data_IF_928174392769
#
_entry.id   IF_928174392769
#
_cell.length_a   1.000
_cell.length_b   1.000
_cell.length_c   1.000
_cell.angle_alpha   90.00
_cell.angle_beta   90.00
_cell.angle_gamma   90.00
#
_symmetry.space_group_name_H-M   'P 1'
#
loop_
_entity.id
_entity.type
_entity.pdbx_description
1 polymer ?
#
# COMPACT_ATOMS: atom_id res chain seq x y z
N UNK A 1 33.05 23.62 1.50
CA UNK A 1 32.16 22.28 1.63
C UNK A 1 33.39 21.19 0.92
N UNK A 2 33.55 20.16 1.11
CA UNK A 2 34.43 18.86 0.93
C UNK A 2 34.12 18.58 -0.36
N UNK A 3 34.94 18.17 -1.53
CA UNK A 3 34.27 17.30 -3.44
C UNK A 3 33.36 16.54 -3.16
N UNK A 4 33.49 15.72 -1.85
CA UNK A 4 32.71 14.84 -2.01
C UNK A 4 31.40 14.68 -1.83
N UNK A 5 31.15 16.03 -1.14
CA UNK A 5 29.70 16.28 -0.58
C UNK A 5 29.10 16.57 -1.74
N UNK A 6 29.70 17.54 -2.49
CA UNK A 6 29.13 18.55 -3.67
C UNK A 6 28.78 17.25 -4.88
N UNK A 7 29.50 16.10 -4.76
CA UNK A 7 29.32 14.88 -5.75
C UNK A 7 27.93 13.92 -5.37
N UNK A 8 28.38 13.90 -3.74
CA UNK A 8 26.72 13.25 -3.52
C UNK A 8 26.18 13.99 -3.76
N UNK A 9 25.94 15.26 -3.47
CA UNK A 9 24.48 16.09 -3.64
C UNK A 9 23.95 15.92 -5.45
N UNK A 10 24.88 16.14 -5.95
CA UNK A 10 24.82 15.98 -7.04
C UNK A 10 23.87 14.50 -7.67
N UNK A 11 24.70 14.06 -7.56
CA UNK A 11 24.10 11.91 -7.82
C UNK A 11 22.77 11.88 -7.39
N UNK A 12 22.61 12.09 -6.19
CA UNK A 12 21.05 12.28 -5.31
C UNK A 12 20.03 13.15 -6.15
N UNK A 13 20.27 14.18 -7.19
CA UNK A 13 19.58 15.43 -7.77
C UNK A 13 18.75 14.49 -8.90
N UNK A 14 20.46 13.67 -9.57
CA UNK A 14 20.11 13.08 -10.54
C UNK A 14 19.13 11.51 -10.59
N UNK A 15 19.32 10.43 -9.30
CA UNK A 15 18.16 9.40 -9.01
C UNK A 15 16.71 10.68 -8.98
N UNK A 16 16.90 11.45 -8.23
CA UNK A 16 15.53 11.70 -8.08
C UNK A 16 14.38 12.03 -9.25
N UNK A 17 15.47 13.13 -9.96
CA UNK A 17 14.94 13.33 -11.27
C UNK A 17 14.89 12.01 -11.96
N UNK A 18 15.48 10.80 -12.01
CA UNK A 18 15.28 9.98 -12.76
C UNK A 18 13.97 8.91 -12.46
N UNK A 19 13.36 8.56 -10.91
CA UNK A 19 12.39 8.26 -10.16
C UNK A 19 11.57 9.43 -10.42
N UNK A 20 11.12 10.63 -10.63
CA UNK A 20 10.23 10.90 -10.19
C UNK A 20 9.51 10.97 -12.13
N UNK A 21 10.73 10.63 -13.04
CA UNK A 21 10.35 10.38 -14.47
C UNK A 21 9.61 8.99 -14.62
N UNK A 22 10.23 8.16 -14.22
CA UNK A 22 9.50 6.99 -13.54
C UNK A 22 8.05 6.93 -13.47
N UNK A 23 8.20 7.19 -12.08
CA UNK A 23 7.01 6.89 -11.27
C UNK A 23 6.10 7.89 -12.16
N UNK A 24 5.95 9.20 -12.72
CA UNK A 24 4.67 9.89 -13.28
C UNK A 24 4.99 9.70 -14.59
N UNK A 25 5.86 8.21 -15.68
CA UNK A 25 4.76 7.54 -16.81
C UNK A 25 4.83 6.43 -16.67
N UNK A 26 4.88 5.75 -15.22
CA UNK A 26 4.62 4.42 -15.23
C UNK A 26 3.17 4.29 -15.75
N UNK A 27 2.91 3.40 -16.62
CA UNK A 27 1.62 2.16 -17.05
C UNK A 27 1.67 1.60 -15.89
N UNK A 28 0.07 1.21 -15.52
CA UNK A 28 -0.60 0.50 -14.78
C UNK A 28 -1.35 -0.26 -15.19
N UNK A 29 -1.28 -1.62 -15.69
CA UNK A 29 -1.92 -2.76 -16.64
C UNK A 29 -3.27 -3.17 -15.19
N UNK A 30 -3.61 -2.66 -14.78
CA UNK A 30 -4.92 -2.64 -14.24
C UNK A 30 -5.73 -4.13 -14.25
N UNK A 31 -5.95 -4.47 -15.81
CA UNK A 31 -6.76 -5.65 -15.93
C UNK A 31 -5.86 -7.06 -15.54
N UNK A 32 -4.72 -7.10 -15.58
CA UNK A 32 -3.63 -7.99 -14.77
C UNK A 32 -3.41 -7.84 -13.79
N UNK A 33 -3.44 -6.74 -13.17
CA UNK A 33 -3.39 -6.90 -11.51
C UNK A 33 -4.33 -7.21 -11.04
N UNK A 34 -5.81 -7.06 -11.53
CA UNK A 34 -6.88 -7.59 -11.03
C UNK A 34 -7.18 -8.78 -11.16
N UNK A 35 -6.36 -9.35 -12.10
CA UNK A 35 -6.70 -10.75 -12.28
C UNK A 35 -5.14 -11.57 -11.31
N UNK A 36 -4.34 -11.09 -11.43
CA UNK A 36 -3.39 -11.62 -10.35
C UNK A 36 -4.16 -11.54 -8.93
N UNK A 37 -4.95 -10.48 -8.24
CA UNK A 37 -5.46 -10.66 -7.12
C UNK A 37 -6.29 -11.78 -7.02
N UNK A 38 -7.07 -12.42 -7.81
CA UNK A 38 -7.53 -13.85 -7.45
C UNK A 38 -6.83 -14.85 -7.31
N UNK A 39 -5.09 -14.89 -7.70
CA UNK A 39 -4.56 -16.02 -8.10
C UNK A 39 -3.97 -16.34 -6.39
N UNK A 40 -3.66 -17.47 -6.34
CA UNK A 40 -2.54 -18.02 -5.21
C UNK A 40 -3.16 -17.92 -3.98
N UNK A 41 -4.53 -18.05 -3.53
CA UNK A 41 -5.04 -17.68 -2.28
C UNK A 41 -5.14 -16.65 -1.34
N UNK A 42 -4.49 -15.38 -2.31
CA UNK A 42 -4.02 -13.89 -1.75
C UNK A 42 -5.05 -13.75 -0.24
N UNK A 43 -6.57 -14.00 -0.70
CA UNK A 43 -7.49 -13.27 0.56
C UNK A 43 -7.60 -15.06 1.44
N UNK A 44 -6.96 -15.66 1.72
CA UNK A 44 -6.79 -16.87 1.93
C UNK A 44 -6.80 -16.24 3.81
N UNK A 45 -6.21 -15.48 3.98
CA UNK A 45 -5.73 -15.30 5.68
C UNK A 45 -7.64 -14.25 6.19
N UNK A 46 -8.35 -13.80 4.99
CA UNK A 46 -9.81 -13.32 5.62
C UNK A 46 -10.70 -14.99 5.76
N UNK A 47 -10.06 -16.08 5.36
CA UNK A 47 -10.97 -16.99 5.67
C UNK A 47 -11.05 -17.54 7.24
N UNK A 48 -9.77 -17.43 7.72
CA UNK A 48 -8.84 -17.42 8.90
C UNK A 48 -9.67 -16.69 9.84
N UNK A 49 -9.09 -15.43 9.58
CA UNK A 49 -10.03 -13.95 10.52
C UNK A 49 -11.61 -14.17 10.37
N UNK A 50 -12.35 -14.47 9.59
CA UNK A 50 -13.92 -15.16 9.20
C UNK A 50 -14.41 -16.24 10.18
N UNK A 51 -13.66 -17.48 10.42
CA UNK A 51 -13.86 -18.27 10.99
C UNK A 51 -13.42 -18.05 12.53
N UNK A 52 -12.54 -16.84 12.51
CA UNK A 52 -11.86 -16.35 14.14
C UNK A 52 -13.01 -15.90 15.21
N UNK A 53 -13.56 -14.21 13.95
CA UNK A 53 -14.71 -13.69 14.13
C UNK A 53 -16.32 -13.81 14.01
N UNK A 54 -16.30 -15.01 13.34
CA UNK A 54 -17.56 -14.74 12.93
C UNK A 54 -18.29 -16.25 13.92
N UNK A 55 -17.35 -17.31 14.07
CA UNK A 55 -17.54 -18.26 14.47
C UNK A 55 -16.90 -19.01 15.94
N UNK A 56 -16.38 -18.44 15.93
CA UNK A 56 -15.05 -18.20 17.81
C UNK A 56 -14.54 -19.38 17.74
N UNK A 57 -13.94 -19.45 16.61
CA UNK A 57 -12.77 -20.61 16.18
C UNK A 57 -11.33 -20.23 16.55
N UNK A 58 -10.72 -20.41 17.45
CA UNK A 58 -9.58 -20.13 17.84
C UNK A 58 -8.53 -20.24 16.87
N UNK A 59 -7.83 -18.70 16.57
CA UNK A 59 -7.03 -18.12 15.81
C UNK A 59 -5.75 -19.53 15.22
N UNK A 60 -5.75 -20.15 15.89
CA UNK A 60 -4.66 -21.33 15.77
C UNK A 60 -5.42 -22.59 14.70
N UNK A 61 -6.50 -22.50 15.47
CA UNK A 61 -7.23 -23.92 14.11
C UNK A 61 -8.06 -23.08 13.16
N UNK A 62 -8.08 -22.01 13.33
CA UNK A 62 -8.59 -21.13 11.23
C UNK A 62 -7.58 -20.83 10.73
N UNK A 63 -6.49 -20.75 11.23
CA UNK A 63 -4.72 -21.11 10.35
C UNK A 63 -4.59 -22.30 10.08
N UNK A 64 -5.24 -23.36 10.39
CA UNK A 64 -4.56 -24.63 10.53
C UNK A 64 -5.68 -25.29 9.44
N UNK A 65 -6.91 -24.74 9.28
CA UNK A 65 -8.22 -25.21 8.30
C UNK A 65 -7.84 -24.23 7.00
N UNK A 66 -7.73 -22.75 7.00
CA UNK A 66 -6.87 -21.92 6.15
C UNK A 66 -5.94 -22.73 5.23
N UNK A 67 -5.04 -23.35 6.18
CA UNK A 67 -3.54 -24.02 5.43
C UNK A 67 -3.88 -25.13 4.65
N UNK A 68 -5.20 -25.81 5.12
CA UNK A 68 -5.97 -26.90 4.54
C UNK A 68 -6.90 -26.71 3.24
N UNK A 69 -7.76 -25.49 3.20
CA UNK A 69 -8.23 -25.36 1.98
C UNK A 69 -7.04 -24.69 0.99
N UNK A 70 -6.35 -24.02 1.23
CA UNK A 70 -4.91 -23.57 0.46
C UNK A 70 -4.46 -24.79 -0.26
N UNK A 71 -3.35 -26.26 0.63
CA UNK A 71 -3.53 -26.81 0.25
C UNK A 71 -4.36 -28.35 -1.06
N UNK A 72 -5.53 -28.12 -0.56
CA UNK A 72 -6.58 -28.14 -1.25
C UNK A 72 -6.61 -27.69 -3.22
N UNK A 73 -6.04 -26.67 -2.61
CA UNK A 73 -6.32 -25.63 -4.03
C UNK A 73 -5.14 -26.07 -4.86
N UNK A 74 -3.97 -26.15 -4.75
CA UNK A 74 -2.63 -26.27 -4.95
C UNK A 74 -2.79 -28.22 -5.65
N UNK A 75 -3.29 -29.01 -4.94
CA UNK A 75 -3.70 -30.55 -5.34
C UNK A 75 -4.87 -30.41 -6.72
N UNK A 76 -6.03 -29.45 -6.71
CA UNK A 76 -6.32 -29.47 -7.38
C UNK A 76 -6.45 -28.42 -8.57
N UNK A 77 -5.19 -27.90 -8.47
CA UNK A 77 -4.90 -26.78 -9.41
C UNK A 77 -5.56 -25.65 -9.76
N UNK A 78 -6.89 -24.72 -8.48
CA UNK A 78 -7.66 -24.06 -8.50
C UNK A 78 -6.99 -23.04 -7.83
N UNK A 79 -7.98 -22.33 -8.13
CA UNK A 79 -8.00 -20.59 -7.38
C UNK A 79 -8.85 -21.16 -6.67
N UNK A 80 -8.76 -19.91 -5.20
CA UNK A 80 -9.77 -19.98 -4.26
C UNK A 80 -11.20 -19.62 -4.77
N UNK A 81 -11.33 -18.85 -5.67
CA UNK A 81 -12.51 -18.35 -5.94
C UNK A 81 -13.31 -19.73 -7.11
N UNK A 82 -12.60 -20.53 -6.80
CA UNK A 82 -12.88 -21.94 -8.37
C UNK A 82 -13.40 -22.55 -7.40
N UNK A 83 -13.28 -22.93 -5.83
CA UNK A 83 -14.00 -23.82 -4.96
C UNK A 83 -15.51 -23.39 -4.76
N UNK A 84 -16.15 -24.59 -5.00
CA UNK A 84 -17.57 -24.71 -4.53
C UNK A 84 -17.45 -24.68 -3.07
N UNK A 85 -18.68 -23.35 -2.56
CA UNK A 85 -18.80 -23.55 -0.84
C UNK A 85 -19.10 -24.77 -0.12
N UNK A 86 -19.67 -25.82 -1.16
CA UNK A 86 -20.27 -27.20 -0.08
C UNK A 86 -19.05 -28.14 -0.38
N UNK A 87 -18.17 -27.80 -0.57
CA UNK A 87 -16.78 -28.42 -0.31
C UNK A 87 -15.92 -28.49 0.56
N UNK A 88 -15.92 -26.81 0.95
CA UNK A 88 -15.26 -25.85 2.33
C UNK A 88 -16.20 -26.49 3.41
N UNK A 89 -17.82 -26.10 3.28
CA UNK A 89 -18.57 -26.41 4.49
C UNK A 89 -18.71 -28.30 4.37
N UNK A 90 -18.38 -28.87 3.77
CA UNK A 90 -18.48 -30.42 4.13
C UNK A 90 -17.06 -29.93 5.02
N UNK A 91 -16.26 -30.11 4.97
CA UNK A 91 -14.62 -29.97 5.98
C UNK A 91 -14.84 -29.26 6.74
N UNK A 92 -15.55 -28.10 6.87
CA UNK A 92 -16.02 -26.98 8.07
C UNK A 92 -16.98 -27.66 9.46
N UNK A 93 -18.00 -28.50 8.68
CA UNK A 93 -18.49 -29.35 9.59
C UNK A 93 -18.23 -30.80 10.03
N UNK A 94 -17.11 -30.82 9.35
CA UNK A 94 -16.55 -32.27 10.12
C UNK A 94 -15.34 -31.90 10.75
N UNK A 95 -14.53 -30.78 10.80
CA UNK A 95 -13.74 -30.28 12.06
C UNK A 95 -14.32 -29.20 12.54
N UNK A 96 -15.68 -28.38 12.71
CA UNK A 96 -16.12 -27.89 13.80
C UNK A 96 -17.15 -27.47 14.16
N UNK A 97 -18.11 -28.35 13.11
CA UNK A 97 -19.53 -28.55 13.29
C UNK A 97 -19.93 -26.70 12.76
N UNK A 98 -19.36 -26.20 12.03
CA UNK A 98 -20.58 -25.01 11.24
C UNK A 98 -20.27 -25.28 9.63
N UNK A 99 -21.13 -24.08 9.71
CA UNK A 99 -21.09 -23.55 8.18
C UNK A 99 -21.31 -22.76 7.40
N UNK A 100 -20.65 -22.29 6.61
CA UNK A 100 -20.43 -20.43 6.13
C UNK A 100 -21.77 -20.24 5.25
N UNK A 101 -22.24 -19.25 5.58
CA UNK A 101 -23.01 -18.55 4.56
C UNK A 101 -22.52 -18.47 3.25
N UNK A 102 -23.35 -18.44 2.01
CA UNK A 102 -22.92 -17.72 0.67
C UNK A 102 -22.39 -16.54 0.53
N UNK A 103 -23.08 -15.79 1.36
CA UNK A 103 -22.54 -14.06 1.46
C UNK A 103 -20.81 -14.05 1.88
N UNK A 104 -20.79 -14.54 3.35
CA UNK A 104 -19.19 -15.04 3.85
C UNK A 104 -18.45 -15.51 2.68
N UNK A 105 -18.91 -16.20 2.42
CA UNK A 105 -17.68 -17.04 1.49
C UNK A 105 -17.42 -15.94 -0.07
N UNK A 106 -18.46 -15.41 -0.43
CA UNK A 106 -18.61 -14.35 -1.35
C UNK A 106 -17.49 -13.40 -1.09
N UNK A 107 -17.54 -12.76 -0.19
CA UNK A 107 -16.94 -11.56 0.89
C UNK A 107 -15.11 -12.12 1.23
N UNK A 108 -15.08 -13.39 0.94
CA UNK A 108 -14.03 -14.44 1.65
C UNK A 108 -12.79 -14.21 0.31
N UNK A 109 -13.72 -15.00 -0.88
CA UNK A 109 -12.88 -15.01 -2.23
C UNK A 109 -12.55 -13.72 -2.95
N UNK A 110 -13.69 -12.89 -2.48
CA UNK A 110 -13.03 -11.08 -3.42
C UNK A 110 -11.82 -10.25 -2.49
N UNK A 111 -11.26 -10.30 -3.31
CA UNK A 111 -9.95 -8.99 -3.56
C UNK A 111 -10.46 -7.76 -2.91
N UNK A 112 -11.19 -7.12 -3.48
CA UNK A 112 -12.32 -6.52 -3.50
C UNK A 112 -12.51 -5.93 -1.84
N UNK A 113 -13.23 -7.24 -1.56
CA UNK A 113 -13.76 -7.26 -0.07
C UNK A 113 -12.40 -7.50 1.11
N UNK A 114 -11.67 -8.01 0.51
CA UNK A 114 -10.02 -8.43 1.32
C UNK A 114 -9.63 -6.89 1.89
N UNK A 115 -9.68 -6.03 0.60
CA UNK A 115 -9.11 -4.39 0.43
C UNK A 115 -10.29 -3.53 1.46
N UNK A 116 -11.43 -3.60 1.10
CA UNK A 116 -12.03 -2.77 1.93
C UNK A 116 -12.16 -3.13 3.85
N UNK A 117 -12.01 -4.58 3.89
CA UNK A 117 -12.42 -4.40 5.49
C UNK A 117 -11.00 -4.58 6.08
N UNK A 118 -9.64 -4.03 5.59
CA UNK A 118 -8.64 -3.11 6.09
C UNK A 118 -8.31 -2.19 6.42
N UNK A 119 -9.76 -1.66 7.25
CA UNK A 119 -9.91 -0.25 7.24
C UNK A 119 -9.43 0.76 8.22
N UNK A 120 -8.10 0.02 8.96
CA UNK A 120 -7.26 0.91 10.37
C UNK A 120 -6.54 1.81 9.84
N UNK A 121 -6.21 2.25 10.79
CA UNK A 121 -4.97 3.31 10.70
C UNK A 121 -3.77 2.80 9.88
N UNK A 122 -3.37 3.05 8.44
CA UNK A 122 -2.28 2.54 7.40
C UNK A 122 -3.13 1.69 6.32
N UNK A 123 -4.27 0.79 7.12
CA UNK A 123 -4.85 0.04 5.98
C UNK A 123 -4.81 0.18 4.14
N UNK A 124 -5.55 -0.30 3.37
CA UNK A 124 -4.74 -0.47 1.95
C UNK A 124 -6.75 -0.27 1.54
N UNK A 125 -7.71 0.21 2.48
CA UNK A 125 -9.27 0.58 2.18
C UNK A 125 -8.95 2.20 1.42
N UNK A 126 -9.96 2.59 0.68
CA UNK A 126 -10.05 3.51 -0.32
C UNK A 126 -10.23 4.41 0.94
N UNK A 127 -11.15 4.67 2.36
CA UNK A 127 -11.11 5.45 3.04
C UNK A 127 -9.99 5.91 3.33
N UNK A 128 -9.03 4.72 3.74
CA UNK A 128 -8.01 4.99 4.81
C UNK A 128 -6.65 5.63 4.03
N UNK A 129 -6.64 5.59 2.61
CA UNK A 129 -5.91 5.60 1.32
C UNK A 129 -6.06 6.98 0.79
N UNK A 130 -7.49 7.50 1.03
CA UNK A 130 -7.60 9.10 0.87
C UNK A 130 -7.58 9.81 2.17
N UNK A 131 -8.01 9.42 3.26
CA UNK A 131 -6.95 10.23 4.37
C UNK A 131 -5.76 10.43 4.37
N UNK A 132 -5.04 9.18 4.01
CA UNK A 132 -3.34 9.53 3.81
C UNK A 132 -3.14 10.42 2.71
N UNK A 133 -3.80 10.16 1.94
CA UNK A 133 -3.72 10.86 0.63
C UNK A 133 -3.58 12.49 0.89
N UNK A 134 -4.59 12.89 1.46
CA UNK A 134 -5.40 13.95 1.65
C UNK A 134 -3.56 15.05 2.75
N UNK A 135 -3.76 13.64 3.84
CA UNK A 135 -3.05 14.77 4.80
C UNK A 135 -1.58 14.32 4.14
N UNK A 136 -0.48 13.90 3.59
CA UNK A 136 0.04 14.12 2.70
C UNK A 136 0.44 15.07 1.83
N UNK A 137 -0.52 15.54 1.01
CA UNK A 137 -0.41 16.88 0.50
C UNK A 137 -0.56 17.83 1.37
N UNK A 138 -1.40 17.78 2.54
CA UNK A 138 -1.15 19.43 3.44
C UNK A 138 -0.41 18.97 4.00
N UNK A 139 0.66 18.54 3.92
CA UNK A 139 2.28 17.81 4.82
C UNK A 139 2.74 18.79 4.21
N UNK A 140 2.88 18.18 2.44
CA UNK A 140 4.30 18.76 1.00
C UNK A 140 3.42 20.35 1.05
N UNK A 141 2.38 20.62 1.17
CA UNK A 141 2.12 22.14 0.77
C UNK A 141 2.69 22.61 2.12
N UNK A 142 2.76 22.42 3.49
CA UNK A 142 3.54 23.61 4.71
C UNK A 142 4.86 23.48 4.02
N UNK A 143 5.23 22.19 4.44
CA UNK A 143 7.01 22.32 4.04
C UNK A 143 7.33 23.32 2.35
N UNK A 144 6.50 22.88 1.15
CA UNK A 144 6.93 23.64 0.07
C UNK A 144 6.53 25.40 0.69
N UNK A 145 5.89 25.49 1.43
CA UNK A 145 5.89 27.21 1.96
C UNK A 145 6.92 27.41 2.84
N UNK A 146 7.50 26.62 3.40
CA UNK A 146 8.78 26.87 4.09
C UNK A 146 10.27 27.09 3.32
N UNK A 147 10.08 25.92 2.24
CA UNK A 147 10.97 26.22 1.24
C UNK A 147 11.13 27.10 0.44
N UNK A 148 10.32 27.70 0.00
CA UNK A 148 9.76 28.91 -0.75
C UNK A 148 10.43 30.28 -0.02
N UNK A 149 9.96 30.48 1.79
CA UNK A 149 9.94 31.50 2.46
C UNK A 149 11.71 31.53 2.48
N UNK A 150 12.75 30.51 2.99
CA UNK A 150 13.97 30.29 3.24
C UNK A 150 14.73 30.71 1.90
N UNK A 151 14.35 29.96 0.57
CA UNK A 151 14.72 30.36 -0.59
C UNK A 151 15.03 31.87 -0.93
N UNK A 152 13.71 32.76 -0.44
CA UNK A 152 13.72 34.09 -0.98
C UNK A 152 14.66 35.11 -0.34
N UNK A 153 14.31 34.44 1.36
CA UNK A 153 15.40 34.67 2.14
C UNK A 153 16.92 34.50 1.88
N UNK A 154 17.13 33.68 1.76
CA UNK A 154 18.90 33.19 0.75
C UNK A 154 19.08 34.69 -0.47
N UNK A 155 18.05 34.36 -1.30
CA UNK A 155 18.13 35.39 -2.30
C UNK A 155 18.23 37.24 -1.99
N UNK A 156 17.73 37.20 -1.25
CA UNK A 156 17.45 38.81 -0.70
C UNK A 156 19.11 39.03 0.07
N UNK A 157 19.38 37.70 0.83
CA UNK A 157 20.76 38.21 1.52
C UNK A 157 22.03 38.15 0.24
N UNK A 158 21.82 37.21 -0.78
CA UNK A 158 22.78 37.57 -1.64
C UNK A 158 22.62 38.86 -2.53
N UNK A 159 21.58 39.35 -2.82
CA UNK A 159 21.38 41.03 -3.72
C UNK A 159 21.82 41.66 -2.70
N UNK A 160 21.82 41.65 -1.36
CA UNK A 160 22.23 43.05 -0.71
C UNK A 160 23.55 42.86 -0.55
N UNK A 161 24.16 41.75 -0.30
CA UNK A 161 25.73 41.45 -0.68
C UNK A 161 26.28 42.23 -1.77
N UNK A 162 25.98 41.59 -2.71
CA UNK A 162 26.38 42.12 -4.42
C UNK A 162 26.22 43.83 -4.05
N UNK A 163 25.28 44.35 -3.73
CA UNK A 163 25.15 45.94 -3.61
C UNK A 163 26.02 46.38 -3.07
N UNK A 164 26.06 45.82 -2.12
CA UNK A 164 27.33 46.64 -0.70
C UNK A 164 28.45 46.17 -1.63
N UNK A 165 28.86 45.16 -2.10
CA UNK A 165 30.44 44.94 -2.79
C UNK A 165 30.29 45.86 -4.30
N UNK A 166 29.78 46.10 -5.13
CA UNK A 166 29.34 47.30 -6.07
C UNK A 166 29.67 48.25 -5.25
N UNK A 167 29.01 48.73 -4.33
CA UNK A 167 29.00 49.99 -3.92
C UNK A 167 30.58 50.67 -3.29
N UNK A 168 31.51 49.41 -2.99
CA UNK A 168 33.04 49.52 -2.49
C UNK A 168 33.72 49.45 -3.40
N UNK A 169 33.71 48.75 -4.66
CA UNK A 169 34.51 48.67 -6.07
C UNK A 169 33.98 50.26 -6.72
N UNK A 170 33.14 50.89 -6.78
CA UNK A 170 32.72 52.39 -7.48
C UNK A 170 32.95 53.38 -6.62
N UNK A 171 33.54 53.58 -5.60
CA UNK A 171 33.86 54.31 -4.67
C UNK A 171 35.54 54.31 -4.26
#
# INVERSE_FOLDING_TARGET
>A
MQPYLYKGIGKTIRVFSIMNAVIRTMKVEEETLKNRSYKHAITITDFADALTKNYDIPFRHAHHAASAIANMLLEQKKELHELHLKDVNMYLQEKFNITLLEKEWKEIISPEAFIQKRNVYGGPSKKEMERMINNRKESFRQEEEVFEKEKQRILQAENNLNTLASNIIES
#
